data_IF_152801162840
#
_entry.id   IF_152801162840
#
_cell.length_a   1.000
_cell.length_b   1.000
_cell.length_c   1.000
_cell.angle_alpha   90.00
_cell.angle_beta   90.00
_cell.angle_gamma   90.00
#
_symmetry.space_group_name_H-M   'P 1'
#
loop_
_entity.id
_entity.type
_entity.pdbx_description
1 polymer ?
#
# COMPACT_ATOMS: atom_id res chain seq x y z
N UNK A 1 -23.72 -11.28 35.75
CA UNK A 1 -23.55 -12.14 34.67
C UNK A 1 -22.60 -11.34 33.95
N UNK A 2 -21.81 -11.89 33.24
CA UNK A 2 -20.82 -11.23 32.49
C UNK A 2 -20.74 -11.62 31.27
N UNK A 3 -21.44 -10.38 30.33
CA UNK A 3 -21.45 -10.74 28.95
C UNK A 3 -20.45 -11.59 28.11
N UNK A 4 -20.66 -12.40 27.49
CA UNK A 4 -20.06 -13.47 26.60
C UNK A 4 -18.79 -12.75 25.95
N UNK A 5 -17.68 -12.59 25.78
CA UNK A 5 -16.76 -12.02 24.67
C UNK A 5 -16.53 -12.88 23.54
N UNK A 6 -17.56 -13.44 22.68
CA UNK A 6 -17.40 -14.75 21.82
C UNK A 6 -18.01 -14.18 20.49
N UNK A 7 -18.79 -12.94 20.66
CA UNK A 7 -19.70 -12.51 19.52
C UNK A 7 -18.78 -11.34 18.33
N UNK A 8 -17.78 -11.08 19.00
CA UNK A 8 -16.76 -9.87 18.26
C UNK A 8 -15.98 -10.46 17.60
N UNK A 9 -15.11 -11.60 17.73
CA UNK A 9 -13.73 -11.90 16.78
C UNK A 9 -14.29 -12.42 15.38
N UNK A 10 -15.68 -12.74 15.10
CA UNK A 10 -16.34 -13.70 13.57
C UNK A 10 -16.35 -11.79 13.03
N UNK A 11 -16.59 -10.73 14.17
CA UNK A 11 -17.11 -9.84 13.02
C UNK A 11 -15.75 -9.03 12.99
N UNK A 12 -14.85 -8.91 13.44
CA UNK A 12 -13.61 -8.19 13.41
C UNK A 12 -12.92 -9.43 12.09
N UNK A 13 -12.86 -10.36 11.80
CA UNK A 13 -12.29 -10.69 11.41
C UNK A 13 -13.13 -10.85 9.76
N UNK A 14 -14.42 -10.76 9.61
CA UNK A 14 -14.96 -10.29 8.50
C UNK A 14 -15.08 -8.67 7.97
N UNK A 15 -15.02 -8.12 9.08
CA UNK A 15 -14.62 -6.29 8.66
C UNK A 15 -13.19 -6.21 8.10
N UNK A 16 -11.69 -7.11 8.72
CA UNK A 16 -10.90 -6.99 8.16
C UNK A 16 -10.08 -7.88 6.93
N UNK A 17 -10.71 -8.69 6.85
CA UNK A 17 -11.20 -9.40 5.33
C UNK A 17 -11.45 -8.53 4.28
N UNK A 18 -12.95 -7.85 4.61
CA UNK A 18 -13.31 -6.80 3.65
C UNK A 18 -12.30 -5.53 3.32
N UNK A 19 -12.02 -4.87 4.36
CA UNK A 19 -11.00 -4.34 4.17
C UNK A 19 -9.88 -4.55 3.61
N UNK A 20 -9.02 -5.77 3.50
CA UNK A 20 -7.17 -6.07 2.79
C UNK A 20 -8.16 -6.52 1.20
N UNK A 21 -9.38 -7.23 1.13
CA UNK A 21 -9.98 -6.74 -0.19
C UNK A 21 -10.38 -5.58 -1.23
N UNK A 22 -10.56 -4.90 -0.50
CA UNK A 22 -10.57 -3.64 -0.69
C UNK A 22 -8.89 -2.50 -0.63
N UNK A 23 -8.57 -2.73 -0.17
CA UNK A 23 -6.79 -2.30 -0.55
C UNK A 23 -6.56 -3.07 -1.96
N UNK A 24 -6.36 -4.43 -1.81
CA UNK A 24 -6.19 -5.22 -3.06
C UNK A 24 -6.59 -4.43 -4.28
N UNK A 25 -7.97 -4.50 -4.29
CA UNK A 25 -8.37 -3.80 -4.97
C UNK A 25 -8.00 -2.28 -6.11
N UNK A 26 -7.53 -1.87 -5.09
CA UNK A 26 -7.18 -0.56 -5.12
C UNK A 26 -5.41 -0.31 -5.47
N UNK A 27 -4.92 -1.46 -4.92
CA UNK A 27 -3.53 -1.64 -5.07
C UNK A 27 -3.78 -2.03 -6.72
N UNK A 28 -4.33 -2.95 -7.04
CA UNK A 28 -4.29 -3.58 -8.88
C UNK A 28 -4.58 -2.70 -9.46
N UNK A 29 -5.52 -1.28 -8.73
CA UNK A 29 -5.92 -0.23 -9.86
C UNK A 29 -5.12 0.77 -10.52
N UNK A 30 -4.23 0.98 -8.77
CA UNK A 30 -3.01 1.79 -8.98
C UNK A 30 -2.20 0.76 -10.38
N UNK A 31 -1.60 -0.26 -9.75
CA UNK A 31 -0.60 -0.73 -10.63
C UNK A 31 -0.86 -0.66 -11.99
N UNK A 32 -2.46 -0.82 -12.54
CA UNK A 32 -2.72 -0.76 -13.97
C UNK A 32 -2.57 0.61 -14.41
N UNK A 33 -3.17 1.89 -13.94
CA UNK A 33 -3.00 3.00 -13.90
C UNK A 33 -1.05 3.00 -14.15
N UNK A 34 -0.36 2.86 -13.60
CA UNK A 34 0.77 3.27 -13.86
C UNK A 34 1.41 2.49 -14.78
N UNK A 35 1.13 1.13 -14.91
CA UNK A 35 1.66 0.20 -16.22
C UNK A 35 1.11 0.57 -17.32
N UNK A 36 -0.36 1.35 -17.59
CA UNK A 36 -0.82 1.98 -18.60
C UNK A 36 -0.09 3.34 -18.88
N UNK A 37 0.58 3.77 -18.58
CA UNK A 37 1.63 4.86 -18.32
C UNK A 37 3.18 4.91 -19.00
N UNK A 38 3.43 3.72 -19.86
CA UNK A 38 4.88 3.86 -19.89
C UNK A 38 5.21 4.32 -21.27
N UNK A 39 4.24 4.64 -21.74
CA UNK A 39 4.11 5.87 -22.98
C UNK A 39 3.91 7.49 -22.89
N UNK A 40 2.97 7.57 -22.04
CA UNK A 40 2.56 9.14 -21.25
C UNK A 40 3.69 10.03 -20.63
N UNK A 41 3.32 11.23 -20.64
CA UNK A 41 4.23 11.91 -20.02
C UNK A 41 3.83 12.54 -19.02
N UNK A 42 4.11 11.32 -18.05
CA UNK A 42 2.77 11.66 -16.52
C UNK A 42 3.90 12.80 -16.12
N UNK A 43 2.89 13.63 -15.26
CA UNK A 43 3.26 15.11 -14.97
C UNK A 43 3.83 14.41 -13.37
N UNK A 44 4.78 15.81 -12.62
CA UNK A 44 5.61 15.58 -11.32
C UNK A 44 4.54 15.40 -10.65
N UNK A 45 3.35 16.24 -10.54
CA UNK A 45 2.17 16.48 -10.11
C UNK A 45 1.40 14.99 -9.54
N UNK A 46 0.90 14.43 -10.85
CA UNK A 46 0.73 13.11 -10.84
C UNK A 46 0.97 12.00 -10.04
N UNK A 47 2.67 11.74 -10.52
CA UNK A 47 3.87 10.95 -9.20
C UNK A 47 3.66 11.18 -7.85
N UNK A 48 3.57 12.51 -7.46
CA UNK A 48 3.42 12.89 -6.19
C UNK A 48 2.08 12.31 -5.85
N UNK A 49 0.92 12.33 -6.50
CA UNK A 49 -0.51 12.14 -6.05
C UNK A 49 -0.45 10.33 -6.18
N UNK A 50 0.11 9.86 -6.74
CA UNK A 50 0.59 8.45 -6.52
C UNK A 50 1.20 7.99 -5.56
N UNK A 51 2.12 8.19 -4.72
CA UNK A 51 3.09 8.24 -4.10
C UNK A 51 2.51 8.70 -2.57
N UNK A 52 1.60 9.79 -2.51
CA UNK A 52 0.49 9.87 -1.14
C UNK A 52 -0.15 9.16 -0.88
N UNK A 53 -0.82 8.45 -2.36
CA UNK A 53 -2.17 7.23 -2.05
C UNK A 53 -1.45 6.01 -2.00
N UNK A 54 -0.10 6.11 -1.86
CA UNK A 54 0.80 4.43 -1.78
C UNK A 54 0.54 4.57 -0.25
N UNK A 55 1.32 6.10 0.42
CA UNK A 55 1.51 6.11 1.44
C UNK A 55 0.34 6.02 2.24
N UNK A 56 -0.88 6.20 2.06
CA UNK A 56 -2.35 6.20 2.69
C UNK A 56 -2.44 4.70 2.73
N UNK A 57 -2.10 4.13 1.74
CA UNK A 57 -2.16 2.84 1.55
C UNK A 57 -1.79 1.82 2.83
N UNK A 58 -0.38 2.33 2.79
CA UNK A 58 0.67 1.92 3.72
C UNK A 58 -0.19 1.50 5.07
N UNK A 59 -0.80 3.09 5.80
CA UNK A 59 -1.17 3.10 6.79
C UNK A 59 -2.18 2.60 7.05
N UNK A 60 -3.16 2.38 6.27
CA UNK A 60 -4.29 1.38 6.52
C UNK A 60 -3.76 -0.22 6.16
N UNK A 61 -2.92 -0.57 5.38
CA UNK A 61 -2.26 -2.12 5.43
C UNK A 61 -2.03 -2.36 6.60
N UNK A 62 -1.07 -1.15 7.38
CA UNK A 62 -0.32 -1.59 8.67
C UNK A 62 -1.62 -1.36 9.84
N UNK A 63 -2.74 -0.81 9.65
CA UNK A 63 -3.96 -0.40 11.31
C UNK A 63 -4.52 -2.20 10.51
N UNK A 64 -4.79 -2.65 9.48
CA UNK A 64 -5.17 -3.98 9.38
C UNK A 64 -4.06 -5.10 9.86
N UNK A 65 -3.14 -5.11 9.64
CA UNK A 65 -2.18 -5.74 10.23
C UNK A 65 -1.96 -6.20 11.55
N UNK A 66 -2.14 -4.53 12.33
CA UNK A 66 -2.13 -4.65 13.76
C UNK A 66 -3.12 -5.30 14.50
N UNK A 67 -4.77 -5.02 14.32
CA UNK A 67 -5.98 -5.45 13.96
C UNK A 67 -5.77 -7.06 13.79
N UNK A 68 -5.06 -7.43 12.97
CA UNK A 68 -5.08 -9.29 12.47
C UNK A 68 -4.30 -9.68 13.74
N UNK A 69 -2.93 -9.02 13.96
CA UNK A 69 -2.15 -9.91 14.86
C UNK A 69 -2.93 -9.87 16.47
N UNK A 70 -3.33 -8.99 16.50
CA UNK A 70 -4.23 -8.66 17.96
C UNK A 70 -5.38 -9.58 18.26
N UNK A 71 -6.01 -10.17 17.09
CA UNK A 71 -6.94 -11.10 16.93
C UNK A 71 -6.70 -12.18 16.48
N UNK A 72 -5.20 -12.94 16.18
CA UNK A 72 -4.59 -13.96 16.52
C UNK A 72 -3.78 -14.23 17.78
N UNK A 73 -3.47 -13.13 18.23
CA UNK A 73 -2.96 -13.36 19.63
C UNK A 73 -4.42 -13.75 20.74
N UNK A 74 -5.44 -13.30 20.46
CA UNK A 74 -6.64 -13.35 21.55
C UNK A 74 -7.55 -14.31 21.03
N UNK A 75 -7.53 -15.27 19.88
CA UNK A 75 -7.96 -16.80 19.23
C UNK A 75 -6.93 -17.42 19.52
N UNK A 76 -5.49 -17.73 19.95
CA UNK A 76 -4.15 -18.27 20.04
C UNK A 76 -4.66 -18.39 21.72
N UNK A 77 -4.55 -17.50 22.80
CA UNK A 77 -5.27 -17.20 24.09
C UNK A 77 -6.34 -18.17 24.39
N UNK A 78 -7.48 -18.10 23.62
CA UNK A 78 -8.91 -18.68 23.82
C UNK A 78 -8.55 -20.18 23.30
N UNK A 79 -7.76 -20.83 22.77
CA UNK A 79 -7.65 -22.15 22.22
C UNK A 79 -8.25 -23.37 22.87
N UNK A 80 -9.01 -24.02 23.37
CA UNK A 80 -9.67 -25.37 23.58
C UNK A 80 -10.53 -25.63 22.68
N UNK A 81 -10.28 -26.19 21.52
CA UNK A 81 -11.65 -26.95 21.03
C UNK A 81 -11.60 -26.67 19.09
N UNK A 82 -12.67 -27.78 18.36
CA UNK A 82 -12.60 -27.64 17.36
C UNK A 82 -13.26 -26.75 16.84
N UNK A 83 -13.73 -25.71 17.01
CA UNK A 83 -14.17 -24.30 16.44
C UNK A 83 -13.61 -22.96 16.30
N UNK A 84 -12.06 -23.51 16.80
CA UNK A 84 -11.04 -22.77 16.75
C UNK A 84 -9.80 -23.18 15.71
N UNK A 85 -10.35 -23.70 15.31
CA UNK A 85 -9.52 -24.34 14.21
C UNK A 85 -9.46 -23.93 12.72
N UNK A 86 -11.08 -23.72 12.61
CA UNK A 86 -11.58 -22.38 11.57
C UNK A 86 -11.02 -21.28 11.45
N UNK A 87 -11.35 -20.47 12.85
CA UNK A 87 -10.95 -19.06 13.26
C UNK A 87 -9.60 -19.16 13.12
N UNK A 88 -8.31 -20.15 13.22
CA UNK A 88 -7.06 -19.75 12.82
C UNK A 88 -6.40 -20.13 11.53
N UNK A 89 -7.46 -21.01 11.00
CA UNK A 89 -7.37 -21.17 9.15
C UNK A 89 -7.70 -19.48 8.47
N UNK A 90 -8.91 -19.17 9.44
CA UNK A 90 -9.61 -17.82 8.84
C UNK A 90 -8.54 -16.52 8.63
N UNK A 91 -7.64 -16.76 10.21
CA UNK A 91 -6.61 -15.59 10.19
C UNK A 91 -5.42 -15.77 9.37
N UNK A 92 -5.03 -17.16 9.59
CA UNK A 92 -4.12 -17.07 8.73
C UNK A 92 -4.45 -16.68 7.45
N UNK A 93 -5.53 -16.91 6.59
CA UNK A 93 -5.76 -16.75 5.33
C UNK A 93 -5.71 -14.96 5.01
N UNK A 94 -6.44 -14.55 6.21
CA UNK A 94 -5.87 -13.10 6.42
C UNK A 94 -4.84 -12.32 6.48
N UNK A 95 -4.13 -12.87 7.12
CA UNK A 95 -2.66 -12.70 7.17
C UNK A 95 -1.60 -12.74 5.91
N UNK A 96 -1.94 -13.95 5.08
CA UNK A 96 -1.46 -14.28 3.76
C UNK A 96 -2.17 -13.16 2.75
N UNK A 97 -3.00 -12.86 2.83
CA UNK A 97 -3.63 -11.76 2.15
C UNK A 97 -2.49 -10.44 2.22
N UNK A 98 -3.18 -9.91 3.35
CA UNK A 98 -1.98 -8.84 3.85
C UNK A 98 -0.86 -8.35 3.32
N UNK A 99 0.49 -9.87 3.35
CA UNK A 99 1.64 -9.97 3.48
C UNK A 99 1.19 -10.14 1.16
N UNK A 100 0.40 -10.53 0.97
CA UNK A 100 0.46 -10.28 -0.59
C UNK A 100 0.15 -9.02 -1.27
N UNK A 101 -0.67 -8.39 -0.48
CA UNK A 101 -0.81 -6.61 -0.63
C UNK A 101 0.22 -5.32 -0.26
N UNK A 102 0.90 -6.06 0.54
CA UNK A 102 2.24 -5.20 1.23
C UNK A 102 3.52 -5.55 -0.01
N UNK A 103 3.54 -6.57 -0.63
CA UNK A 103 4.12 -6.98 -1.91
C UNK A 103 4.13 -6.08 -3.18
N UNK A 104 2.94 -6.42 -3.03
CA UNK A 104 2.17 -5.55 -4.37
C UNK A 104 2.75 -3.70 -4.67
N UNK A 105 2.38 -3.44 -3.23
CA UNK A 105 2.33 -1.83 -2.50
C UNK A 105 4.05 -1.61 -2.64
N UNK A 106 4.89 -2.29 -1.97
CA UNK A 106 6.52 -2.06 -1.96
C UNK A 106 6.98 -1.97 -3.66
N UNK A 107 5.99 -2.96 -4.47
CA UNK A 107 6.75 -3.24 -5.53
C UNK A 107 6.48 -1.59 -6.33
N UNK A 108 4.88 -1.29 -6.23
CA UNK A 108 4.27 0.37 -6.70
C UNK A 108 5.29 1.35 -6.30
N UNK A 109 6.02 1.56 -4.82
CA UNK A 109 6.27 2.63 -3.85
C UNK A 109 7.89 2.50 -4.82
N UNK A 110 8.36 1.47 -5.25
CA UNK A 110 9.80 1.04 -5.71
C UNK A 110 9.75 1.73 -7.20
N UNK A 111 8.81 1.04 -7.94
CA UNK A 111 8.28 2.30 -9.29
C UNK A 111 7.93 3.61 -9.65
N UNK A 112 7.21 4.12 -8.14
CA UNK A 112 6.93 5.38 -8.45
C UNK A 112 8.63 6.09 -8.20
N UNK A 113 9.15 5.90 -6.83
CA UNK A 113 10.06 6.37 -6.55
C UNK A 113 11.40 6.38 -7.41
N UNK A 114 11.65 5.36 -8.17
CA UNK A 114 12.34 5.45 -9.75
C UNK A 114 11.88 6.40 -10.26
N UNK A 115 10.31 6.64 -10.83
CA UNK A 115 10.10 7.76 -12.05
C UNK A 115 9.89 8.80 -11.19
N UNK A 116 9.91 9.24 -9.89
CA UNK A 116 10.07 10.32 -9.51
C UNK A 116 11.75 10.70 -9.58
N UNK A 117 12.51 10.18 -9.04
CA UNK A 117 14.53 10.52 -9.31
C UNK A 117 14.83 10.69 -10.47
N UNK A 118 13.99 10.01 -11.74
CA UNK A 118 14.21 10.19 -12.80
C UNK A 118 13.73 11.53 -13.65
N UNK A 119 12.57 11.85 -13.15
CA UNK A 119 12.15 13.37 -13.73
C UNK A 119 12.82 14.28 -12.71
N UNK A 120 13.16 14.28 -11.95
CA UNK A 120 13.84 14.75 -10.95
C UNK A 120 15.17 15.39 -11.90
N UNK A 121 16.28 14.10 -11.98
CA UNK A 121 17.27 14.86 -12.38
C UNK A 121 17.23 15.46 -14.09
N UNK A 122 16.60 14.64 -14.86
CA UNK A 122 15.80 15.39 -16.29
C UNK A 122 15.59 16.83 -16.05
N UNK A 123 15.25 17.08 -15.13
CA UNK A 123 14.50 18.55 -14.87
C UNK A 123 15.68 19.61 -14.24
N UNK A 124 16.61 18.92 -13.54
CA UNK A 124 17.96 19.31 -13.21
C UNK A 124 18.89 19.79 -14.58
N UNK A 125 18.70 19.07 -15.14
CA UNK A 125 19.80 19.14 -16.89
C UNK A 125 19.10 19.97 -17.27
N UNK A 126 17.84 19.95 -17.42
CA UNK A 126 16.87 21.26 -18.36
C UNK A 126 17.15 22.55 -17.40
N UNK A 127 17.36 22.87 -16.34
CA UNK A 127 17.62 23.95 -15.54
C UNK A 127 19.06 24.32 -15.92
N UNK A 128 19.92 23.75 -15.65
CA UNK A 128 21.85 24.04 -16.14
C UNK A 128 22.04 24.25 -16.85
N UNK A 129 21.50 23.62 -18.66
CA UNK A 129 21.28 23.88 -19.70
C UNK A 129 20.79 25.33 -20.18
N UNK A 130 19.79 25.79 -19.12
CA UNK A 130 18.96 27.00 -19.89
C UNK A 130 19.98 28.10 -18.94
N UNK A 131 20.65 27.80 -17.84
CA UNK A 131 21.43 28.73 -17.11
C UNK A 131 22.49 28.81 -17.89
N UNK A 132 23.45 27.63 -18.64
CA UNK A 132 24.10 27.96 -19.77
C UNK A 132 23.76 28.77 -21.25
N UNK A 133 22.79 28.36 -21.58
CA UNK A 133 22.32 29.45 -22.44
C UNK A 133 22.36 30.53 -22.01
N UNK A 134 21.52 31.24 -21.15
CA UNK A 134 21.50 32.48 -20.61
C UNK A 134 23.15 33.21 -20.33
N UNK A 135 23.68 32.33 -19.96
CA UNK A 135 25.14 33.14 -19.47
C UNK A 135 26.17 33.16 -21.01
N UNK A 136 25.43 32.04 -22.22
CA UNK A 136 26.42 32.42 -23.44
C UNK A 136 25.70 33.92 -24.13
N UNK A 137 24.04 34.42 -23.61
CA UNK A 137 23.60 35.04 -24.20
C UNK A 137 24.17 36.21 -23.51
N UNK A 138 24.67 36.33 -22.72
CA UNK A 138 25.48 37.62 -21.98
C UNK A 138 26.78 37.90 -22.69
N UNK A 139 27.57 37.02 -22.97
CA UNK A 139 28.66 37.11 -23.34
C UNK A 139 29.16 37.70 -24.92
N UNK A 140 28.18 37.14 -25.75
CA UNK A 140 27.67 37.75 -27.29
C UNK A 140 27.44 39.62 -27.40
#
# INVERSE_FOLDING_TARGET
MAQEPSSNLGFVLKEQYENLCSLEMMNNALLARFDIDDGESVSHDQIDAYFKDCERHLTKLFECEKTVKTAIQRAESQCTGQGNADKMRTLMNIRNKAISIRKTLDLLVEKISRRRNGLSKKTLQISKNNQKIRLYAQNM
#
